data_IF_005531696786
#
_entry.id   IF_005531696786
#
_cell.length_a   1.000
_cell.length_b   1.000
_cell.length_c   1.000
_cell.angle_alpha   90.00
_cell.angle_beta   90.00
_cell.angle_gamma   90.00
#
_symmetry.space_group_name_H-M   'P 1'
#
loop_
_entity.id
_entity.type
_entity.pdbx_description
1 polymer ?
#
# COMPACT_ATOMS: atom_id res chain seq x y z
N UNK A 1 2.72 -7.12 7.21
CA UNK A 1 2.63 -6.93 5.11
C UNK A 1 1.54 -7.95 4.66
N UNK A 2 1.26 -7.93 3.46
CA UNK A 2 -0.17 -8.79 3.32
C UNK A 2 1.08 -9.95 2.63
N UNK A 3 -0.22 -11.33 2.48
CA UNK A 3 -0.01 -12.41 2.11
C UNK A 3 0.41 -12.70 0.33
N UNK A 4 1.10 -13.60 0.09
CA UNK A 4 1.51 -13.88 -1.64
C UNK A 4 -0.15 -14.06 -1.82
N UNK A 5 0.03 -13.15 -3.55
CA UNK A 5 -1.55 -13.49 -4.14
C UNK A 5 -2.39 -13.21 -3.18
N UNK A 6 -2.34 -12.12 -2.40
CA UNK A 6 -3.64 -11.87 -1.47
C UNK A 6 -4.33 -10.35 -2.50
N UNK A 7 -5.41 -10.44 -2.76
CA UNK A 7 -6.33 -9.48 -3.20
C UNK A 7 -6.93 -8.79 -1.75
N UNK A 8 -7.18 -7.60 -2.10
CA UNK A 8 -6.66 -6.54 -1.07
C UNK A 8 -8.17 -5.47 -1.46
N UNK A 9 -8.66 -5.07 -1.00
CA UNK A 9 -10.03 -3.85 -1.53
C UNK A 9 -9.43 -2.87 -1.68
N UNK A 10 -9.74 -1.97 -2.28
CA UNK A 10 -9.23 -0.92 -2.46
C UNK A 10 -9.40 -0.19 -1.97
N UNK A 11 -10.62 0.36 -1.23
CA UNK A 11 -11.13 0.79 -0.01
C UNK A 11 -10.29 0.51 0.99
N UNK A 12 -10.50 -0.63 1.52
CA UNK A 12 -9.77 -1.64 2.42
C UNK A 12 -8.08 -1.24 2.82
N UNK A 13 -7.22 -1.00 1.41
CA UNK A 13 -6.34 -0.65 1.81
C UNK A 13 -5.92 1.24 2.04
N UNK A 14 -6.75 1.64 1.34
CA UNK A 14 -6.86 2.96 1.72
C UNK A 14 -6.82 3.47 3.11
N UNK A 15 -7.95 2.97 3.81
CA UNK A 15 -8.42 2.81 4.94
C UNK A 15 -7.63 2.35 6.25
N UNK A 16 -6.55 1.92 5.60
CA UNK A 16 -4.75 0.99 6.55
C UNK A 16 -4.15 2.17 6.11
N UNK A 17 -3.86 2.94 5.02
CA UNK A 17 -3.12 4.33 4.99
C UNK A 17 -3.38 5.18 5.87
N UNK A 18 -4.73 5.25 5.83
CA UNK A 18 -5.55 6.92 6.69
C UNK A 18 -5.42 6.43 8.20
N UNK A 19 -5.55 5.43 8.83
CA UNK A 19 -5.18 4.83 9.92
C UNK A 19 -3.83 4.50 10.80
N UNK A 20 -2.71 4.38 9.72
CA UNK A 20 -1.13 4.26 10.37
C UNK A 20 -0.88 5.91 9.58
N UNK A 21 -1.60 6.93 9.38
CA UNK A 21 -1.20 8.27 9.57
C UNK A 21 -0.66 8.93 7.76
N UNK A 22 -0.02 7.92 7.19
CA UNK A 22 0.21 8.38 5.88
C UNK A 22 -0.87 9.20 5.17
N UNK A 23 -1.52 9.48 5.14
CA UNK A 23 -2.56 10.07 5.37
C UNK A 23 -3.24 10.80 5.90
N UNK A 24 -2.46 12.33 5.86
CA UNK A 24 -2.54 13.06 7.35
C UNK A 24 -3.91 13.84 7.08
N UNK A 25 -5.07 13.86 6.25
CA UNK A 25 -5.91 14.07 5.70
C UNK A 25 -7.07 13.88 6.38
N UNK A 26 -7.05 13.21 7.57
CA UNK A 26 -8.18 12.63 8.56
C UNK A 26 -9.48 13.30 9.16
N UNK A 27 -8.80 14.72 9.17
CA UNK A 27 -10.46 15.56 9.34
C UNK A 27 -11.91 15.16 8.74
N UNK A 28 -10.93 15.47 7.25
CA UNK A 28 -12.17 14.97 6.13
C UNK A 28 -12.21 13.52 5.63
N UNK A 29 -12.85 12.35 6.16
CA UNK A 29 -13.00 11.26 5.48
C UNK A 29 -12.74 10.84 4.19
N UNK A 30 -13.78 11.40 2.88
CA UNK A 30 -14.36 12.25 1.77
C UNK A 30 -12.93 12.44 1.33
N UNK A 31 -12.01 13.39 1.59
CA UNK A 31 -10.78 14.02 1.35
C UNK A 31 -9.68 13.04 1.38
N UNK A 32 -9.84 12.48 2.55
CA UNK A 32 -8.68 11.24 2.93
C UNK A 32 -8.61 10.42 1.74
N UNK A 33 -9.70 9.87 1.92
CA UNK A 33 -10.31 8.72 0.47
C UNK A 33 -9.68 9.47 -0.45
N UNK A 34 -10.33 10.32 -1.35
CA UNK A 34 -9.96 10.73 -2.59
C UNK A 34 -8.45 11.02 -3.03
N UNK A 35 -7.75 11.59 -1.63
CA UNK A 35 -5.93 11.12 -1.99
C UNK A 35 -5.67 10.07 -1.57
N UNK A 36 -6.22 8.59 -1.16
CA UNK A 36 -5.78 7.17 -1.21
C UNK A 36 -6.45 7.54 -2.79
N UNK A 37 -7.32 7.22 -3.07
CA UNK A 37 -7.75 6.67 -4.39
C UNK A 37 -5.96 7.64 -5.22
N UNK A 38 -6.24 8.71 -5.37
CA UNK A 38 -4.89 9.12 -6.45
C UNK A 38 -3.60 8.32 -6.18
N UNK A 39 -3.08 8.43 -4.94
CA UNK A 39 -2.18 7.53 -4.36
C UNK A 39 -2.32 6.26 -4.83
N UNK A 40 -3.41 5.22 -4.94
CA UNK A 40 -3.91 4.14 -5.14
C UNK A 40 -3.41 4.00 -6.37
N UNK A 41 -4.07 4.85 -7.46
CA UNK A 41 -3.71 4.74 -8.99
C UNK A 41 -2.14 5.36 -9.50
N UNK A 42 -1.52 5.81 -8.59
CA UNK A 42 0.25 6.28 -9.08
C UNK A 42 0.69 5.07 -8.77
N UNK A 43 0.48 3.99 -7.61
CA UNK A 43 1.04 2.59 -7.16
C UNK A 43 0.85 1.85 -8.66
N UNK A 44 -0.29 1.80 -8.99
CA UNK A 44 -1.18 0.94 -9.85
C UNK A 44 -0.30 1.00 -11.34
N UNK A 45 -0.30 2.57 -11.66
CA UNK A 45 0.47 2.87 -13.37
C UNK A 45 2.18 3.18 -13.02
N UNK A 46 2.80 2.58 -11.64
CA UNK A 46 4.06 2.39 -11.41
C UNK A 46 4.35 0.63 -11.65
N UNK A 47 2.74 -0.27 -11.78
CA UNK A 47 3.14 -1.29 -11.44
C UNK A 47 3.94 -2.16 -10.22
N UNK A 48 3.64 -1.50 -9.18
CA UNK A 48 3.99 -1.55 -7.72
C UNK A 48 2.66 -2.45 -7.37
N UNK A 49 1.44 -1.92 -7.58
CA UNK A 49 0.64 -3.08 -7.23
C UNK A 49 -0.50 -3.26 -8.11
N UNK A 50 -0.75 -4.94 -8.74
CA UNK A 50 -1.52 -5.00 -10.19
C UNK A 50 -3.21 -4.30 -9.94
N UNK A 51 -3.41 -3.91 -10.91
CA UNK A 51 -5.23 -4.00 -10.71
C UNK A 51 -5.27 -5.65 -11.09
N UNK A 52 -6.43 -6.25 -9.96
CA UNK A 52 -6.87 -7.95 -9.79
C UNK A 52 -8.42 -7.48 -10.14
N UNK A 53 -9.24 -6.38 -10.44
CA UNK A 53 -10.27 -6.44 -10.55
C UNK A 53 -11.11 -5.17 -10.34
N UNK A 54 -12.34 -4.59 -10.39
CA UNK A 54 -13.16 -3.53 -10.66
C UNK A 54 -12.68 -2.96 -9.01
N UNK A 55 -13.04 -3.55 -7.72
CA UNK A 55 -12.53 -3.23 -6.60
C UNK A 55 -11.23 -3.55 -5.74
N UNK A 56 -10.20 -4.37 -6.21
CA UNK A 56 -9.37 -5.51 -5.46
C UNK A 56 -8.08 -5.26 -6.23
N UNK A 57 -6.99 -5.01 -5.59
CA UNK A 57 -5.82 -5.01 -5.82
C UNK A 57 -4.73 -5.87 -5.10
N UNK A 58 -3.78 -6.49 -5.96
CA UNK A 58 -2.56 -7.48 -5.48
C UNK A 58 -1.62 -6.75 -5.66
N UNK A 59 -0.40 -7.14 -4.52
CA UNK A 59 0.69 -7.26 -4.84
C UNK A 59 1.90 -7.89 -5.34
N UNK A 60 2.55 -7.64 -6.70
CA UNK A 60 3.27 -8.31 -7.19
C UNK A 60 4.29 -9.22 -6.20
N UNK A 61 4.73 -10.30 -6.44
CA UNK A 61 5.85 -11.11 -5.76
C UNK A 61 7.06 -10.17 -5.55
N UNK A 62 7.48 -9.95 -6.91
CA UNK A 62 9.05 -9.12 -6.54
C UNK A 62 8.91 -7.71 -5.87
N UNK A 63 7.29 -7.12 -6.27
CA UNK A 63 7.30 -6.00 -5.02
C UNK A 63 7.27 -6.28 -3.55
N UNK A 64 6.88 -7.38 -3.50
CA UNK A 64 6.49 -7.82 -2.13
C UNK A 64 7.32 -8.64 -1.63
N UNK A 65 8.43 -9.17 -2.09
CA UNK A 65 9.89 -9.48 -1.83
C UNK A 65 10.79 -8.52 -1.60
N UNK A 66 10.78 -7.46 -2.45
CA UNK A 66 11.44 -6.05 -2.08
C UNK A 66 10.91 -5.28 -0.99
N UNK A 67 9.49 -5.40 -0.84
CA UNK A 67 9.26 -4.66 0.68
C UNK A 67 9.03 -5.77 1.92
N UNK A 68 9.30 -7.02 1.98
CA UNK A 68 9.97 -7.50 2.83
C UNK A 68 12.03 -7.61 3.51
N UNK A 69 12.57 -7.67 2.08
CA UNK A 69 14.11 -7.01 2.20
C UNK A 69 13.87 -5.87 3.01
N UNK A 70 13.35 -4.49 2.42
CA UNK A 70 13.24 -3.14 3.25
C UNK A 70 12.76 -3.71 4.44
N UNK A 71 11.63 -3.95 4.95
CA UNK A 71 11.55 -4.25 6.13
C UNK A 71 12.22 -5.30 6.91
N UNK A 72 13.15 -6.13 6.74
CA UNK A 72 13.97 -6.84 7.25
C UNK A 72 15.62 -5.94 7.56
N UNK A 73 15.56 -5.41 6.54
CA UNK A 73 17.32 -4.59 6.54
C UNK A 73 17.10 -3.29 7.54
N UNK A 74 16.09 -2.67 7.18
CA UNK A 74 15.44 -1.26 7.85
C UNK A 74 15.89 -1.49 9.59
N UNK A 75 15.68 -2.81 10.00
CA UNK A 75 15.88 -3.11 11.43
C UNK A 75 17.31 -3.31 11.80
N UNK A 76 18.44 -3.50 11.02
CA UNK A 76 19.55 -3.58 10.91
C UNK A 76 20.91 -3.03 10.35
N UNK A 77 20.04 -1.75 10.89
CA UNK A 77 21.80 -0.95 11.20
C UNK A 77 22.66 -1.68 12.14
N UNK A 78 23.37 -2.29 11.53
CA UNK A 78 24.53 -2.90 12.53
C UNK A 78 25.43 -1.34 12.89
N UNK A 79 25.50 -1.13 13.88
CA UNK A 79 26.59 -0.06 13.90
C UNK A 79 27.49 -0.60 14.02
N UNK A 80 28.36 -0.07 13.06
CA UNK A 80 29.78 -0.21 12.16
C UNK A 80 30.64 0.81 13.22
#
# INVERSE_FOLDING_TARGET
LFPEDHEIEKERLINYWICEGFIKEHQVVKRAMNKGYAILGTLIRANLLADAGTEVVVMHDVVREMALWIAYNFGKQKET
#
